data_IF_707088964165
#
_entry.id   IF_707088964165
#
_cell.length_a   1.000
_cell.length_b   1.000
_cell.length_c   1.000
_cell.angle_alpha   90.00
_cell.angle_beta   90.00
_cell.angle_gamma   90.00
#
_symmetry.space_group_name_H-M   'P 1'
#
loop_
_entity.id
_entity.type
_entity.pdbx_description
1 polymer ?
#
# COMPACT_ATOMS: atom_id res chain seq x y z
N UNK A 1 -23.30 -10.24 -9.09
CA UNK A 1 -22.61 -9.47 -10.00
C UNK A 1 -21.53 -8.73 -8.92
N UNK A 2 -20.22 -9.18 -8.84
CA UNK A 2 -18.93 -8.21 -7.96
C UNK A 2 -18.33 -7.68 -8.81
N UNK A 3 -19.28 -6.44 -8.82
CA UNK A 3 -18.35 -5.21 -9.93
C UNK A 3 -16.79 -5.14 -9.60
N UNK A 4 -16.13 -6.10 -10.49
CA UNK A 4 -14.72 -5.65 -10.57
C UNK A 4 -13.89 -4.32 -10.73
N UNK A 5 -13.67 -3.74 -9.47
CA UNK A 5 -13.29 -2.65 -9.82
C UNK A 5 -11.71 -2.04 -10.87
N UNK A 6 -11.76 -1.89 -12.19
CA UNK A 6 -11.72 -1.61 -13.07
C UNK A 6 -10.40 -1.17 -13.15
N UNK A 7 -9.07 -0.80 -12.11
CA UNK A 7 -8.72 0.16 -11.69
C UNK A 7 -7.70 -0.51 -10.39
N UNK A 8 -6.84 -1.20 -10.33
CA UNK A 8 -6.05 -2.42 -9.85
C UNK A 8 -4.59 -1.10 -9.19
N UNK A 9 -4.33 -1.26 -7.84
CA UNK A 9 -2.86 -1.06 -7.20
C UNK A 9 -1.89 -1.51 -8.53
N UNK A 10 -2.03 -2.62 -8.85
CA UNK A 10 -1.38 -3.74 -9.58
C UNK A 10 -1.09 -2.70 -11.06
N UNK A 11 -1.78 -2.04 -11.85
CA UNK A 11 -1.81 -1.56 -12.82
C UNK A 11 -1.22 -0.47 -12.86
N UNK A 12 -1.37 0.55 -11.39
CA UNK A 12 -0.84 1.31 -11.56
C UNK A 12 1.30 1.70 -10.83
N UNK A 13 1.61 0.61 -10.58
CA UNK A 13 2.34 -0.03 -9.93
C UNK A 13 3.02 -0.77 -10.80
N UNK A 14 2.53 -1.18 -12.32
CA UNK A 14 2.83 -2.12 -13.31
C UNK A 14 4.40 -1.37 -14.14
N UNK A 15 4.11 -0.07 -14.16
CA UNK A 15 5.41 0.70 -14.43
C UNK A 15 6.55 0.87 -14.03
N UNK A 16 6.44 0.38 -12.62
CA UNK A 16 7.78 0.42 -11.16
C UNK A 16 8.61 -0.73 -11.46
N UNK A 17 9.66 -0.04 -11.78
CA UNK A 17 11.01 -0.83 -12.29
C UNK A 17 11.40 -1.63 -10.65
N UNK A 18 11.66 -2.76 -10.84
CA UNK A 18 12.29 -3.99 -9.69
C UNK A 18 13.59 -3.72 -9.47
N UNK A 19 13.76 -3.07 -8.43
CA UNK A 19 15.46 -2.62 -8.60
C UNK A 19 16.12 -3.82 -7.75
N UNK A 20 15.45 -5.20 -7.37
CA UNK A 20 16.36 -6.05 -6.89
C UNK A 20 16.67 -7.02 -7.83
N UNK A 21 18.04 -7.79 -7.49
CA UNK A 21 18.14 -8.62 -8.42
C UNK A 21 17.65 -10.00 -8.50
N UNK A 22 17.46 -10.59 -9.37
CA UNK A 22 16.37 -11.79 -9.65
C UNK A 22 16.45 -12.60 -8.59
N UNK A 23 17.48 -13.19 -8.46
CA UNK A 23 17.86 -14.28 -7.31
C UNK A 23 17.33 -14.11 -6.11
N UNK A 24 16.92 -12.88 -5.54
CA UNK A 24 16.57 -12.50 -4.23
C UNK A 24 14.71 -12.03 -4.42
N UNK A 25 14.18 -12.24 -5.57
CA UNK A 25 13.21 -11.84 -5.80
C UNK A 25 12.02 -13.05 -5.24
N UNK A 26 12.23 -13.57 -3.96
CA UNK A 26 11.28 -14.59 -3.01
C UNK A 26 9.76 -13.52 -2.93
N UNK A 27 9.35 -12.60 -2.99
CA UNK A 27 8.58 -12.01 -2.74
C UNK A 27 8.29 -11.40 -3.84
N UNK A 28 6.67 -11.08 -4.53
CA UNK A 28 6.34 -10.19 -5.98
C UNK A 28 6.63 -8.73 -5.33
N UNK A 29 7.40 -7.84 -6.16
CA UNK A 29 6.93 -6.51 -5.30
C UNK A 29 5.60 -6.05 -5.10
N UNK A 30 4.90 -5.90 -6.20
CA UNK A 30 3.28 -5.77 -6.18
C UNK A 30 2.84 -6.39 -4.16
N UNK A 31 3.31 -7.25 -3.99
CA UNK A 31 2.29 -7.62 -2.66
C UNK A 31 3.51 -6.70 -1.39
N UNK A 32 4.46 -6.72 -1.73
CA UNK A 32 5.35 -6.01 -0.81
C UNK A 32 4.59 -4.24 -0.71
N UNK A 33 4.46 -3.97 -1.78
CA UNK A 33 4.23 -2.61 -1.95
C UNK A 33 2.59 -2.63 -1.25
N UNK A 34 1.80 -3.44 -1.68
CA UNK A 34 0.00 -3.80 -1.42
C UNK A 34 0.19 -3.80 0.15
N UNK A 35 0.91 -4.67 1.02
CA UNK A 35 0.64 -4.83 2.14
C UNK A 35 1.35 -3.55 2.81
N UNK A 36 2.32 -2.97 2.46
CA UNK A 36 2.98 -1.90 3.41
C UNK A 36 2.21 -0.76 3.26
N UNK A 37 1.47 -0.44 2.41
CA UNK A 37 0.52 0.74 1.91
C UNK A 37 -1.05 0.51 2.41
N UNK A 38 -1.17 -1.13 3.04
CA UNK A 38 -2.38 -1.43 3.51
C UNK A 38 -2.46 -1.46 5.35
N UNK A 39 -0.88 -1.66 5.48
CA UNK A 39 -0.65 -1.39 6.94
C UNK A 39 -0.19 0.06 7.41
N UNK A 40 0.38 0.90 6.74
CA UNK A 40 0.42 2.60 7.06
C UNK A 40 -1.12 2.92 7.07
N UNK A 41 -1.51 2.77 6.19
CA UNK A 41 -3.42 3.47 6.03
C UNK A 41 -4.07 2.69 7.72
N UNK A 42 -3.81 1.38 8.07
CA UNK A 42 -4.24 0.99 9.28
C UNK A 42 -3.04 1.82 10.36
N UNK A 43 -2.26 2.86 10.05
CA UNK A 43 -1.71 3.19 11.40
C UNK A 43 -0.26 2.57 11.83
N UNK A 44 0.18 1.74 10.93
CA UNK A 44 2.02 0.95 11.05
C UNK A 44 2.73 1.99 10.75
N UNK A 45 3.54 2.31 11.72
CA UNK A 45 4.38 3.64 11.76
C UNK A 45 5.93 2.45 11.17
N UNK A 46 5.92 1.52 11.48
CA UNK A 46 7.18 1.00 11.41
C UNK A 46 7.35 -0.44 11.16
N UNK A 47 8.73 -0.88 9.96
CA UNK A 47 8.59 -2.23 8.94
C UNK A 47 8.68 -3.79 10.26
N UNK A 48 8.55 -3.75 11.39
CA UNK A 48 8.07 -4.62 12.11
C UNK A 48 6.33 -4.47 12.04
N UNK A 49 5.82 -3.29 12.54
CA UNK A 49 4.77 -3.12 12.47
C UNK A 49 3.40 -3.58 11.55
N UNK A 50 4.57 -3.40 9.99
CA UNK A 50 4.33 -3.59 8.60
C UNK A 50 3.67 -5.37 8.61
N UNK A 51 4.93 -6.01 9.22
CA UNK A 51 5.45 -7.32 9.17
C UNK A 51 4.37 -7.99 10.25
N UNK A 52 3.95 -8.03 11.22
CA UNK A 52 2.86 -7.90 12.00
C UNK A 52 1.27 -7.84 11.78
N UNK A 53 1.21 -6.80 10.59
CA UNK A 53 -0.28 -6.76 10.00
C UNK A 53 -0.02 -7.33 8.92
N UNK A 54 1.09 -7.87 8.30
CA UNK A 54 1.01 -8.97 7.13
C UNK A 54 0.46 -10.35 7.92
N UNK A 55 1.12 -10.65 8.82
CA UNK A 55 1.17 -11.69 9.40
C UNK A 55 -0.68 -12.14 10.11
N UNK A 56 -1.13 -11.04 11.16
CA UNK A 56 -2.55 -10.90 11.60
C UNK A 56 -3.88 -10.80 10.12
N UNK A 57 -3.47 -9.96 9.04
CA UNK A 57 -4.29 -10.19 8.05
C UNK A 57 -3.72 -11.22 7.30
N UNK A 58 -3.15 -11.95 7.19
CA UNK A 58 -2.60 -12.91 6.43
C UNK A 58 -4.03 -13.37 5.33
N UNK A 59 -5.09 -14.19 6.04
CA UNK A 59 -5.76 -14.82 5.50
C UNK A 59 -6.64 -13.93 4.64
N UNK A 60 -6.89 -12.64 4.81
CA UNK A 60 -7.86 -11.41 4.17
C UNK A 60 -6.83 -11.02 3.00
N UNK A 61 -5.90 -11.04 3.07
CA UNK A 61 -4.02 -10.14 2.43
C UNK A 61 -4.36 -11.41 1.08
N UNK A 62 -4.52 -12.29 1.84
CA UNK A 62 -4.84 -13.66 0.47
C UNK A 62 -5.74 -13.66 -0.51
N UNK A 63 -6.88 -13.66 -0.13
CA UNK A 63 -8.12 -13.51 -0.72
C UNK A 63 -7.66 -12.40 -2.22
N UNK A 64 -6.50 -11.52 -3.01
CA UNK A 64 -6.21 -10.83 -3.39
C UNK A 64 -5.08 -10.43 -3.87
N UNK A 65 -4.27 -10.58 -2.69
CA UNK A 65 -2.44 -11.19 -3.33
C UNK A 65 -2.53 -12.59 -3.15
N UNK A 66 -1.30 -12.60 -4.43
CA UNK A 66 -1.06 -14.14 -4.53
C UNK A 66 0.01 -14.74 -3.65
N UNK A 67 0.97 -13.94 -2.77
CA UNK A 67 1.93 -14.11 -1.55
C UNK A 67 2.74 -15.45 -1.71
N UNK A 68 3.30 -15.88 -2.75
CA UNK A 68 3.81 -16.98 -2.92
C UNK A 68 4.76 -17.73 -1.73
N UNK A 69 5.44 -16.99 -1.54
CA UNK A 69 6.14 -17.27 -0.05
C UNK A 69 5.85 -16.47 1.14
N UNK A 70 4.68 -16.67 0.96
CA UNK A 70 3.80 -16.23 2.42
C UNK A 70 4.55 -14.40 2.84
N UNK A 71 4.58 -13.69 4.17
CA UNK A 71 4.35 -12.82 4.55
C UNK A 71 5.97 -12.28 4.58
N UNK A 72 6.56 -11.33 3.50
CA UNK A 72 7.79 -10.94 4.05
C UNK A 72 8.53 -10.12 5.31
N UNK A 73 9.51 -10.43 5.47
CA UNK A 73 9.93 -9.88 6.79
C UNK A 73 10.20 -8.55 7.20
N UNK A 74 10.36 -7.82 7.97
CA UNK A 74 10.40 -6.01 7.95
C UNK A 74 11.85 -5.71 7.65
N UNK A 75 12.88 -6.72 7.28
CA UNK A 75 13.83 -6.55 7.29
C UNK A 75 14.11 -6.48 5.22
N UNK A 76 13.00 -7.38 5.04
CA UNK A 76 12.66 -7.53 3.30
C UNK A 76 12.00 -5.91 3.16
N UNK A 77 11.16 -5.97 4.11
CA UNK A 77 10.65 -4.43 3.52
C UNK A 77 11.42 -3.11 3.58
N UNK A 78 12.24 -3.35 4.64
CA UNK A 78 13.26 -2.58 4.69
C UNK A 78 14.35 -2.25 3.67
N UNK A 79 14.36 -2.95 3.18
CA UNK A 79 15.71 -3.27 1.98
C UNK A 79 15.21 -3.17 1.14
N UNK A 80 13.48 -3.67 0.23
CA UNK A 80 13.33 -3.14 -0.75
C UNK A 80 12.61 -1.67 -1.20
N UNK A 81 12.01 -0.82 -0.20
CA UNK A 81 11.81 0.60 0.38
C UNK A 81 13.02 1.55 0.27
N UNK A 82 14.41 0.85 0.66
CA UNK A 82 15.71 1.54 0.56
C UNK A 82 15.96 1.47 -0.64
N UNK A 83 15.74 0.82 -1.53
CA UNK A 83 16.21 0.55 -2.82
C UNK A 83 15.14 1.32 -3.92
N UNK A 84 14.34 1.44 -3.92
CA UNK A 84 13.09 1.75 -4.59
C UNK A 84 13.50 3.62 -5.07
N UNK A 85 13.25 3.79 -6.60
CA UNK A 85 13.39 5.12 -6.50
C UNK A 85 12.09 5.46 -6.15
N UNK A 86 12.38 6.87 -5.27
CA UNK A 86 10.95 7.43 -4.29
C UNK A 86 10.56 8.78 -5.42
N UNK A 87 10.90 8.76 -6.31
CA UNK A 87 10.26 9.51 -7.29
C UNK A 87 8.93 8.84 -8.40
N UNK A 88 9.54 7.89 -8.93
CA UNK A 88 8.92 6.94 -9.56
C UNK A 88 7.43 5.87 -8.73
N UNK A 89 8.13 6.09 -7.49
CA UNK A 89 7.14 5.21 -6.41
C UNK A 89 6.20 6.00 -5.97
N UNK A 90 6.44 7.55 -5.99
CA UNK A 90 5.61 8.41 -5.44
C UNK A 90 4.99 9.03 -6.99
N UNK A 91 5.18 8.96 -8.18
CA UNK A 91 4.54 9.19 -8.96
C UNK A 91 3.52 7.63 -9.88
N UNK A 92 4.04 6.73 -9.36
CA UNK A 92 2.84 5.71 -9.52
C UNK A 92 1.28 5.65 -8.06
N UNK A 93 1.97 6.01 -7.13
CA UNK A 93 1.52 6.02 -6.06
C UNK A 93 -0.38 7.62 -5.91
N UNK A 94 0.63 8.85 -6.76
CA UNK A 94 -0.01 9.91 -7.29
C UNK A 94 -0.56 9.51 -8.18
N UNK A 95 -0.85 8.84 -9.39
CA UNK A 95 -1.44 8.52 -10.06
C UNK A 95 -2.54 7.37 -9.93
N UNK A 96 -2.25 6.17 -9.10
CA UNK A 96 -3.30 5.42 -8.64
C UNK A 96 -4.34 6.27 -7.38
N UNK A 97 -4.13 7.23 -6.68
CA UNK A 97 -4.78 8.15 -5.70
C UNK A 97 -5.68 8.66 -6.65
N UNK A 98 -5.00 9.12 -7.82
CA UNK A 98 -5.92 10.24 -8.69
C UNK A 98 -6.84 9.45 -9.22
N UNK A 99 -6.90 8.06 -9.69
CA UNK A 99 -7.83 7.21 -10.24
C UNK A 99 -9.00 6.89 -8.99
N UNK A 100 -8.46 6.90 -7.91
CA UNK A 100 -9.40 6.37 -7.21
C UNK A 100 -10.52 7.85 -6.85
N UNK A 101 -9.76 8.99 -6.55
CA UNK A 101 -10.99 10.62 -6.34
C UNK A 101 -11.61 10.41 -7.62
N UNK A 102 -11.67 10.03 -8.88
CA UNK A 102 -12.03 10.59 -9.74
C UNK A 102 -13.30 9.23 -9.90
N UNK A 103 -13.09 7.95 -9.52
CA UNK A 103 -14.18 6.70 -8.86
C UNK A 103 -15.16 7.37 -7.87
N UNK A 104 -14.33 8.05 -6.51
CA UNK A 104 -15.26 8.49 -6.09
C UNK A 104 -15.95 9.72 -6.32
N UNK A 105 -16.25 10.22 -7.46
CA UNK A 105 -16.95 11.69 -7.38
C UNK A 105 -16.39 13.02 -6.92
N UNK A 106 -14.61 12.90 -6.43
CA UNK A 106 -14.26 13.85 -5.21
C UNK A 106 -15.34 13.85 -3.59
N UNK A 107 -15.75 12.30 -3.40
CA UNK A 107 -16.42 12.53 -2.04
C UNK A 107 -15.32 11.79 -1.27
N UNK A 108 -14.19 12.48 -1.25
CA UNK A 108 -13.13 11.73 -0.46
C UNK A 108 -13.00 13.05 0.71
N UNK A 109 -13.78 12.28 1.85
CA UNK A 109 -13.56 13.03 3.02
C UNK A 109 -12.18 12.76 3.93
N UNK A 110 -11.59 14.17 4.18
CA UNK A 110 -10.61 14.05 4.37
C UNK A 110 -10.99 13.75 6.32
N UNK A 111 -10.01 12.48 6.59
CA UNK A 111 -10.57 12.04 8.09
C UNK A 111 -9.18 12.90 8.27
N UNK A 112 -9.01 13.89 9.32
CA UNK A 112 -8.03 14.73 9.69
C UNK A 112 -8.35 14.41 11.52
N UNK A 113 -7.64 13.56 11.90
CA UNK A 113 -7.79 13.48 12.93
C UNK A 113 -7.51 14.62 14.17
N UNK A 114 -7.78 16.00 13.61
CA UNK A 114 -7.73 16.80 14.48
C UNK A 114 -9.50 17.16 14.87
N UNK A 115 -9.25 17.04 16.15
CA UNK A 115 -10.15 17.66 17.05
C UNK A 115 -10.13 19.40 16.61
N UNK A 116 -11.26 20.07 16.92
CA UNK A 116 -11.87 21.34 16.37
C UNK A 116 -11.72 21.64 17.73
N UNK A 117 -10.79 22.26 18.46
CA UNK A 117 -10.51 22.76 19.50
C UNK A 117 -10.41 24.44 19.67
N UNK A 118 -12.26 24.83 19.68
CA UNK A 118 -12.38 25.85 20.46
C UNK A 118 -13.87 26.44 19.58
N UNK A 119 -14.32 25.29 19.33
CA UNK A 119 -15.89 25.93 18.61
C UNK A 119 -16.81 25.96 19.11
N UNK A 120 -16.65 26.99 20.57
CA UNK A 120 -17.74 27.49 21.27
C UNK A 120 -18.26 28.24 20.39
N UNK A 121 -19.71 28.03 20.19
CA UNK A 121 -21.27 28.93 19.57
C UNK A 121 -20.62 29.65 20.99
N UNK A 122 -21.01 31.85 20.49
CA UNK A 122 -21.14 32.64 21.23
C UNK A 122 -22.41 32.91 21.05
#
# INVERSE_FOLDING_TARGET
>A
MKLKPKITIADHFAQMSDPRIDRTKRHKLIDILTIAICAVICGADSWVAIELYGCTKFEWLKTFLELPNGIPSHDTFARVFAQLNPQQFQSCFLNWMKSVQTITSSEVVAIDGKTLCGSYDK
#
